data_IF_311224592965
#
_entry.id   IF_311224592965
#
_cell.length_a   1.000
_cell.length_b   1.000
_cell.length_c   1.000
_cell.angle_alpha   90.00
_cell.angle_beta   90.00
_cell.angle_gamma   90.00
#
_symmetry.space_group_name_H-M   'P 1'
#
loop_
_entity.id
_entity.type
_entity.pdbx_description
1 polymer ?
#
# COMPACT_ATOMS: atom_id res chain seq x y z
N UNK A 1 21.84 0.84 -10.40
CA UNK A 1 20.86 -0.43 -10.14
C UNK A 1 19.62 0.26 -11.11
N UNK A 2 18.69 -0.23 -11.76
CA UNK A 2 18.29 0.28 -12.60
C UNK A 2 16.60 -0.06 -12.26
N UNK A 3 15.81 1.01 -11.92
CA UNK A 3 14.58 0.74 -11.02
C UNK A 3 13.46 -0.44 -12.11
N UNK A 4 13.33 -0.41 -13.14
CA UNK A 4 13.23 -1.73 -14.45
C UNK A 4 13.27 -3.05 -14.14
N UNK A 5 14.06 -3.46 -12.73
CA UNK A 5 14.27 -4.68 -12.69
C UNK A 5 13.96 -4.88 -11.15
N UNK A 6 13.54 -3.98 -10.29
CA UNK A 6 12.62 -4.40 -8.91
C UNK A 6 11.52 -5.19 -8.75
N UNK A 7 10.85 -5.39 -9.66
CA UNK A 7 10.06 -7.23 -10.05
C UNK A 7 10.57 -8.16 -9.97
N UNK A 8 11.94 -8.32 -9.66
CA UNK A 8 12.70 -9.43 -10.39
C UNK A 8 13.18 -9.87 -9.01
N UNK A 9 13.00 -8.48 -7.83
CA UNK A 9 14.09 -8.78 -6.57
C UNK A 9 12.92 -10.21 -5.52
N UNK A 10 14.06 -10.32 -5.17
CA UNK A 10 12.88 -11.67 -4.03
C UNK A 10 13.04 -10.97 -2.58
N UNK A 11 11.94 -9.63 -2.65
CA UNK A 11 11.39 -8.54 -1.91
C UNK A 11 9.95 -8.41 -2.54
N UNK A 12 8.66 -8.75 -1.49
CA UNK A 12 7.50 -8.67 -2.42
C UNK A 12 7.66 -7.18 -2.06
N UNK A 13 8.04 -6.26 -1.00
CA UNK A 13 7.49 -4.82 -1.28
C UNK A 13 8.18 -3.93 -2.68
N UNK A 14 9.30 -4.69 -3.25
CA UNK A 14 10.00 -4.12 -4.19
C UNK A 14 9.10 -4.58 -5.27
N UNK A 15 8.36 -5.68 -5.74
CA UNK A 15 7.51 -6.35 -6.32
C UNK A 15 6.47 -5.55 -6.66
N UNK A 16 5.79 -5.26 -5.53
CA UNK A 16 4.61 -3.93 -4.93
C UNK A 16 4.97 -3.14 -5.53
N UNK A 17 6.34 -2.23 -5.51
CA UNK A 17 6.69 -0.84 -6.31
C UNK A 17 6.45 -1.18 -7.79
N UNK A 18 7.23 -2.22 -8.34
CA UNK A 18 6.98 -2.38 -9.30
C UNK A 18 5.38 -2.25 -10.19
N UNK A 19 4.33 -2.15 -9.31
CA UNK A 19 3.30 -2.07 -9.93
C UNK A 19 2.77 -0.62 -9.54
N UNK A 20 2.49 -0.11 -7.99
CA UNK A 20 2.08 0.92 -7.36
C UNK A 20 3.27 2.00 -7.17
N UNK A 21 4.78 1.66 -7.55
CA UNK A 21 5.61 3.03 -7.26
C UNK A 21 6.04 4.05 -7.84
N UNK A 22 5.18 4.65 -8.91
CA UNK A 22 5.26 5.53 -9.24
C UNK A 22 4.25 6.70 -8.25
N UNK A 23 4.31 7.91 -9.34
CA UNK A 23 4.27 8.80 -8.29
C UNK A 23 2.20 9.14 -8.31
N UNK A 24 1.68 8.69 -9.51
CA UNK A 24 0.00 8.58 -9.50
C UNK A 24 -1.07 7.59 -9.76
N UNK A 25 -0.32 6.47 -9.92
CA UNK A 25 -0.49 5.35 -9.70
C UNK A 25 -2.07 5.13 -8.42
N UNK A 26 -1.15 5.66 -7.11
CA UNK A 26 -1.82 5.35 -5.64
C UNK A 26 -3.19 6.32 -5.82
N UNK A 27 -2.80 7.52 -6.44
CA UNK A 27 -3.73 8.31 -6.82
C UNK A 27 -5.41 8.15 -7.04
N UNK A 28 -4.99 7.50 -8.82
CA UNK A 28 -5.39 6.58 -9.32
C UNK A 28 -6.45 6.21 -8.62
N UNK A 29 -6.17 5.39 -7.50
CA UNK A 29 -6.48 3.91 -6.91
C UNK A 29 -7.52 4.81 -5.88
N UNK A 30 -6.66 5.77 -5.64
CA UNK A 30 -7.38 6.34 -4.69
C UNK A 30 -8.63 6.86 -5.19
N UNK A 31 -9.16 7.77 -6.34
CA UNK A 31 -9.97 8.23 -6.88
C UNK A 31 -10.96 7.20 -7.39
N UNK A 32 -10.30 5.91 -7.91
CA UNK A 32 -11.58 4.83 -8.46
C UNK A 32 -12.31 4.41 -7.07
N UNK A 33 -11.97 3.99 -5.51
CA UNK A 33 -11.81 3.85 -4.66
C UNK A 33 -13.12 4.91 -3.88
N UNK A 34 -12.98 6.30 -4.30
CA UNK A 34 -13.98 7.20 -3.95
C UNK A 34 -14.69 6.91 -4.73
N UNK A 35 -15.19 6.13 -5.95
CA UNK A 35 -16.11 6.41 -7.18
C UNK A 35 -15.86 6.88 -8.43
N UNK A 36 -14.92 8.01 -8.54
CA UNK A 36 -14.02 8.75 -9.54
C UNK A 36 -13.86 7.28 -10.74
N UNK A 37 -14.55 6.89 -11.37
CA UNK A 37 -14.24 5.75 -12.61
C UNK A 37 -14.17 6.47 -13.90
N UNK A 38 -14.34 7.07 -14.40
CA UNK A 38 -14.45 7.71 -15.60
C UNK A 38 -12.74 8.47 -15.92
N UNK A 39 -12.49 8.13 -17.15
CA UNK A 39 -11.52 8.69 -17.36
C UNK A 39 -11.60 10.62 -17.27
N UNK A 40 -12.21 11.23 -17.88
CA UNK A 40 -12.53 12.42 -17.85
C UNK A 40 -12.34 13.19 -16.26
N UNK A 41 -13.42 12.23 -15.65
CA UNK A 41 -13.38 12.75 -14.13
C UNK A 41 -12.22 12.64 -13.03
N UNK A 42 -11.18 11.49 -13.63
CA UNK A 42 -10.00 11.08 -13.14
C UNK A 42 -8.86 12.03 -13.45
N UNK A 43 -8.98 12.64 -15.41
CA UNK A 43 -8.23 13.01 -15.33
C UNK A 43 -8.25 14.58 -14.85
N UNK A 44 -9.47 14.90 -14.90
CA UNK A 44 -9.77 16.33 -14.05
C UNK A 44 -9.57 16.34 -12.50
N UNK A 45 -9.24 15.59 -11.51
CA UNK A 45 -9.48 15.43 -10.27
C UNK A 45 -7.83 16.03 -10.43
N UNK A 46 -6.69 14.62 -11.11
CA UNK A 46 -5.74 14.69 -10.55
C UNK A 46 -4.87 15.95 -11.58
N UNK A 47 -5.35 16.41 -12.27
CA UNK A 47 -4.60 17.64 -13.44
C UNK A 47 -3.83 17.19 -13.83
N UNK A 48 -4.09 15.37 -15.12
CA UNK A 48 -2.93 14.93 -15.90
C UNK A 48 -3.73 15.11 -17.10
N UNK A 49 -2.00 14.85 -17.75
CA UNK A 49 -1.84 14.89 -19.34
C UNK A 49 -2.85 13.53 -19.97
N UNK A 50 -3.73 13.19 -20.88
CA UNK A 50 -4.53 12.12 -21.33
C UNK A 50 -3.21 11.31 -21.52
N UNK A 51 -1.95 11.43 -22.19
CA UNK A 51 -0.99 10.50 -22.37
C UNK A 51 -1.00 9.95 -20.72
N UNK A 52 -0.55 10.72 -20.14
CA UNK A 52 0.23 10.19 -18.74
C UNK A 52 -1.03 9.12 -17.85
N UNK A 53 -2.10 9.58 -18.54
CA UNK A 53 -3.58 9.06 -17.20
C UNK A 53 -3.67 7.43 -18.13
N UNK A 54 -3.64 7.65 -19.58
CA UNK A 54 -3.66 6.19 -20.43
C UNK A 54 -2.98 5.48 -19.93
N UNK A 55 -1.58 5.77 -20.22
CA UNK A 55 -0.53 4.67 -19.73
C UNK A 55 -0.43 3.92 -18.65
N UNK A 56 -0.62 5.10 -17.47
CA UNK A 56 -0.97 4.36 -15.79
C UNK A 56 -2.48 3.56 -15.91
N UNK A 57 -3.61 3.93 -16.44
CA UNK A 57 -4.67 3.06 -16.52
C UNK A 57 -4.58 1.80 -17.56
N UNK A 58 -3.72 1.51 -18.73
CA UNK A 58 -3.59 0.28 -19.31
C UNK A 58 -2.68 -0.04 -18.32
N UNK A 59 -1.60 0.11 -17.42
CA UNK A 59 -0.79 -0.38 -17.01
C UNK A 59 -1.19 -1.30 -15.91
N UNK A 60 -2.32 -0.64 -15.02
CA UNK A 60 -3.05 -1.45 -14.20
C UNK A 60 -4.33 -1.93 -14.07
N UNK A 61 -4.58 -1.86 -15.64
CA UNK A 61 -5.30 -3.26 -16.16
C UNK A 61 -4.58 -4.62 -16.68
N UNK A 62 -3.46 -4.05 -17.16
CA UNK A 62 -2.75 -5.16 -17.66
C UNK A 62 -2.51 -5.80 -16.27
N UNK A 63 -1.86 -5.42 -15.17
CA UNK A 63 -1.29 -6.14 -14.19
C UNK A 63 -2.90 -6.36 -12.90
N UNK A 64 -3.98 -6.51 -13.54
CA UNK A 64 -4.92 -6.92 -13.06
C UNK A 64 -5.50 -5.88 -12.04
N UNK A 65 -5.42 -4.82 -11.72
CA UNK A 65 -5.68 -3.95 -10.58
C UNK A 65 -6.83 -3.32 -10.69
N UNK A 66 -6.82 -3.03 -11.87
CA UNK A 66 -8.91 -2.16 -12.80
C UNK A 66 -8.59 -3.06 -13.82
N UNK A 67 -10.08 -3.34 -13.83
CA UNK A 67 -10.90 -3.89 -15.21
C UNK A 67 -11.73 -2.84 -15.89
N UNK A 68 -11.38 -2.64 -17.40
CA UNK A 68 -12.30 -1.44 -17.61
C UNK A 68 -13.71 -2.03 -18.23
N UNK A 69 -14.59 -1.83 -18.03
CA UNK A 69 -16.07 -1.78 -18.20
C UNK A 69 -17.10 -1.00 -18.88
N UNK A 70 -17.88 -1.50 -20.07
CA UNK A 70 -19.05 -0.95 -20.82
C UNK A 70 -20.20 -0.24 -19.44
N UNK A 71 -20.34 0.56 -19.44
CA UNK A 71 -21.65 1.27 -18.52
C UNK A 71 -22.48 2.15 -19.75
N UNK A 72 -22.39 2.37 -20.34
CA UNK A 72 -22.82 2.83 -21.40
C UNK A 72 -22.78 1.74 -23.19
N UNK A 73 -24.03 1.57 -23.23
CA UNK A 73 -23.78 0.52 -24.77
C UNK A 73 -23.54 1.63 -25.91
N UNK A 74 -24.22 2.84 -25.79
CA UNK A 74 -24.47 3.60 -27.27
C UNK A 74 -24.97 5.43 -26.20
N UNK A 75 -24.05 6.27 -26.91
CA UNK A 75 -22.28 5.45 -27.38
C UNK A 75 -21.62 4.87 -26.59
N UNK A 76 -20.80 4.02 -27.05
CA UNK A 76 -19.77 3.05 -25.81
C UNK A 76 -19.49 3.73 -25.24
N UNK A 77 -19.37 4.01 -23.78
CA UNK A 77 -18.77 4.44 -22.76
C UNK A 77 -18.03 3.40 -21.83
N UNK A 78 -17.12 3.63 -20.96
CA UNK A 78 -16.27 3.09 -20.24
C UNK A 78 -15.81 3.38 -18.98
N UNK A 79 -15.70 3.00 -18.02
CA UNK A 79 -15.15 3.28 -16.61
C UNK A 79 -14.17 2.26 -16.44
N UNK A 80 -13.48 3.19 -15.25
CA UNK A 80 -12.66 1.26 -14.66
C UNK A 80 -13.02 1.08 -13.16
N UNK A 81 -13.19 -0.23 -13.03
CA UNK A 81 -13.37 -0.68 -11.60
C UNK A 81 -12.57 -1.78 -10.99
N UNK A 82 -12.18 -1.54 -10.00
CA UNK A 82 -11.33 -2.71 -9.04
C UNK A 82 -11.49 -4.03 -9.36
N UNK A 83 -10.60 -4.60 -9.29
CA UNK A 83 -10.84 -5.93 -9.11
C UNK A 83 -10.31 -6.55 -7.90
N UNK A 84 -10.92 -7.58 -7.35
CA UNK A 84 -10.13 -7.94 -6.16
C UNK A 84 -8.55 -7.54 -5.07
N UNK A 85 -7.84 -7.85 -6.17
CA UNK A 85 -6.89 -7.40 -6.68
C UNK A 85 -6.29 -5.80 -6.21
N UNK A 86 -6.75 -4.91 -6.82
CA UNK A 86 -7.55 -3.30 -6.60
C UNK A 86 -8.12 -3.18 -5.10
N UNK A 87 -9.04 -4.12 -4.75
CA UNK A 87 -9.38 -3.40 -3.46
C UNK A 87 -8.37 -4.28 -2.22
N UNK A 88 -7.42 -5.00 -2.44
CA UNK A 88 -6.27 -5.17 -1.37
C UNK A 88 -5.63 -3.78 -1.19
N UNK A 89 -5.22 -3.29 -2.36
CA UNK A 89 -4.26 -1.91 -1.69
C UNK A 89 -4.89 -1.16 -1.44
N UNK A 90 -6.32 -1.37 -0.51
CA UNK A 90 -7.14 -0.08 0.56
C UNK A 90 -6.46 0.35 1.57
N UNK A 91 -6.21 -0.91 2.39
CA UNK A 91 -4.93 -0.75 3.90
C UNK A 91 -3.82 0.45 3.59
N UNK A 92 -3.27 -0.44 2.34
CA UNK A 92 -1.77 0.40 1.75
C UNK A 92 -1.94 2.02 2.28
N UNK A 93 -3.11 2.59 1.20
CA UNK A 93 -3.56 3.75 0.95
C UNK A 93 -4.22 4.31 2.39
N UNK A 94 -5.15 3.50 3.01
CA UNK A 94 -5.49 4.03 4.59
C UNK A 94 -4.41 4.44 5.31
N UNK A 95 -3.23 3.62 5.43
CA UNK A 95 -1.83 3.49 6.04
C UNK A 95 -1.33 4.90 5.66
N UNK A 96 -1.15 4.65 4.46
CA UNK A 96 -0.56 6.05 4.07
C UNK A 96 -1.18 7.62 4.31
N UNK A 97 -2.73 7.48 4.47
CA UNK A 97 -2.99 8.28 4.62
C UNK A 97 -3.03 8.75 6.06
N UNK A 98 -2.51 8.03 6.56
CA UNK A 98 -2.62 8.30 8.40
C UNK A 98 -1.37 8.65 8.68
N UNK A 99 -0.05 8.31 7.82
CA UNK A 99 1.11 8.82 7.81
C UNK A 99 1.02 10.73 7.47
N UNK A 100 0.29 10.58 5.99
CA UNK A 100 0.12 11.98 5.86
C UNK A 100 -0.28 12.95 6.71
N UNK A 101 -1.20 12.77 7.42
CA UNK A 101 -1.98 13.66 8.24
C UNK A 101 -1.39 13.38 9.33
N UNK A 102 -0.63 12.55 9.79
CA UNK A 102 0.62 12.77 10.94
C UNK A 102 1.61 14.10 11.04
N UNK A 103 2.31 13.98 9.81
CA UNK A 103 3.23 15.05 9.43
C UNK A 103 2.87 15.90 8.19
N UNK A 104 1.89 15.76 7.74
CA UNK A 104 2.37 16.86 6.71
C UNK A 104 0.90 17.56 6.83
N UNK A 105 -0.22 17.47 7.74
CA UNK A 105 -1.48 18.22 8.27
C UNK A 105 -0.80 19.88 8.34
N UNK A 106 -1.34 21.13 7.65
CA UNK A 106 -1.45 21.67 8.38
C UNK A 106 -2.30 22.43 9.40
N UNK A 107 -2.12 23.59 9.48
CA UNK A 107 -2.72 24.25 10.69
C UNK A 107 -4.21 24.22 10.26
N UNK A 108 -5.03 23.99 9.22
CA UNK A 108 -5.93 23.91 8.38
C UNK A 108 -6.61 22.53 9.04
N UNK A 109 -5.51 21.49 9.43
CA UNK A 109 -6.27 19.77 9.75
C UNK A 109 -5.93 19.30 9.16
N UNK A 110 -6.98 17.61 8.55
CA UNK A 110 -6.49 16.80 7.52
C UNK A 110 -7.30 16.63 6.73
N UNK A 111 -7.37 16.62 5.49
CA UNK A 111 -7.90 16.67 4.39
C UNK A 111 -9.28 15.78 4.55
N UNK A 112 -8.77 14.53 4.57
CA UNK A 112 -9.79 13.75 4.62
C UNK A 112 -10.00 12.19 6.17
N UNK A 113 -10.90 12.72 6.47
CA UNK A 113 -11.04 11.58 7.41
C UNK A 113 -12.06 10.11 6.60
N UNK A 114 -11.28 9.35 7.21
CA UNK A 114 -11.86 7.75 7.14
C UNK A 114 -12.92 7.43 7.80
N UNK A 115 -14.08 7.26 7.33
CA UNK A 115 -15.69 7.04 8.16
C UNK A 115 -15.78 5.54 7.88
N UNK A 116 -16.08 5.18 8.82
CA UNK A 116 -16.69 3.44 8.89
C UNK A 116 -18.54 3.54 8.62
N UNK A 117 -18.61 3.74 7.25
CA UNK A 117 -19.91 4.25 6.93
C UNK A 117 -21.35 3.06 7.92
N UNK A 118 -20.93 1.59 8.05
CA UNK A 118 -22.06 0.93 8.82
C UNK A 118 -22.14 1.53 10.41
N UNK A 119 -21.10 2.37 11.11
CA UNK A 119 -21.50 3.00 12.01
C UNK A 119 -20.75 4.18 12.71
N UNK A 120 -20.54 4.69 11.20
CA UNK A 120 -20.32 6.18 11.46
C UNK A 120 -19.20 7.06 12.49
N UNK A 121 -18.25 6.40 13.03
CA UNK A 121 -17.09 6.45 13.03
C UNK A 121 -15.94 7.29 12.23
N UNK A 122 -15.34 7.69 12.65
CA UNK A 122 -14.29 8.25 12.20
C UNK A 122 -12.82 6.93 12.60
N UNK A 123 -11.78 6.22 11.74
CA UNK A 123 -11.44 5.68 12.33
C UNK A 123 -9.62 5.83 11.70
N UNK A 124 -8.98 5.30 12.65
CA UNK A 124 -7.21 5.47 11.91
C UNK A 124 -6.89 3.67 11.94
N UNK A 125 -6.26 3.66 10.95
CA UNK A 125 -5.35 2.38 10.25
C UNK A 125 -5.03 1.92 11.44
N UNK A 126 -4.81 0.56 12.27
CA UNK A 126 -4.08 -0.13 12.83
C UNK A 126 -3.27 -1.33 12.76
N UNK A 127 -2.28 -1.91 12.73
CA UNK A 127 -1.80 -3.13 12.59
C UNK A 127 -2.18 -3.93 13.80
N UNK A 128 -2.96 -4.74 13.89
CA UNK A 128 -2.81 -6.07 15.13
C UNK A 128 -2.42 -7.12 15.25
N UNK A 129 -1.78 -7.71 16.18
CA UNK A 129 -1.33 -9.25 16.03
C UNK A 129 -2.41 -9.92 16.01
N UNK A 130 -2.73 -10.98 15.06
CA UNK A 130 -3.95 -11.79 15.64
C UNK A 130 -3.74 -12.87 16.69
N UNK A 131 -2.68 -12.83 17.03
CA UNK A 131 -2.50 -14.02 18.34
C UNK A 131 -2.78 -13.29 19.60
N UNK A 132 -2.21 -12.22 19.75
CA UNK A 132 -2.57 -11.48 21.11
C UNK A 132 -3.53 -10.53 21.30
N UNK A 133 -3.80 -9.62 20.22
CA UNK A 133 -5.00 -8.42 19.99
C UNK A 133 -3.66 -7.29 20.06
N UNK A 134 -2.61 -7.28 20.28
CA UNK A 134 -2.21 -6.17 20.48
C UNK A 134 -1.65 -5.50 19.49
N UNK A 135 -1.26 -4.37 19.08
CA UNK A 135 -0.95 -3.28 18.28
C UNK A 135 0.54 -3.71 17.85
N UNK A 136 0.80 -3.73 16.60
CA UNK A 136 2.42 -3.78 16.48
C UNK A 136 3.25 -2.85 16.31
N UNK A 137 4.16 -2.62 17.24
CA UNK A 137 4.81 -1.85 16.68
C UNK A 137 6.45 -2.35 16.19
N UNK A 138 6.45 -1.69 15.05
CA UNK A 138 7.48 -1.95 14.21
C UNK A 138 9.56 -2.17 14.96
N UNK A 139 9.22 -1.65 16.22
CA UNK A 139 10.58 -2.03 16.72
C UNK A 139 11.03 -3.00 17.62
N UNK A 140 9.71 -3.96 17.56
CA UNK A 140 9.39 -5.22 18.14
C UNK A 140 9.48 -5.79 17.80
N UNK A 141 9.39 -6.11 16.22
CA UNK A 141 9.30 -6.80 14.54
C UNK A 141 10.80 -7.69 14.83
N UNK A 142 10.68 -8.82 14.56
CA UNK A 142 12.19 -9.25 13.15
C UNK A 142 11.29 -10.05 12.45
N UNK A 143 12.42 -9.66 11.29
CA UNK A 143 12.54 -10.88 9.89
C UNK A 143 12.90 -12.14 10.26
N UNK A 144 12.37 -13.30 9.43
CA UNK A 144 13.32 -14.36 9.21
C UNK A 144 12.96 -14.51 7.80
N UNK A 145 14.09 -15.30 6.79
CA UNK A 145 13.81 -16.02 5.94
C UNK A 145 12.67 -16.57 5.30
N UNK A 146 12.19 -16.23 4.22
CA UNK A 146 10.58 -17.14 4.04
C UNK A 146 10.99 -18.18 3.26
N UNK A 147 10.83 -19.00 2.62
CA UNK A 147 10.56 -20.60 1.63
C UNK A 147 11.42 -19.89 0.68
N UNK A 148 10.75 -18.91 0.01
CA UNK A 148 11.57 -18.28 -1.33
C UNK A 148 12.81 -17.93 -1.05
N UNK A 149 13.17 -17.71 0.14
CA UNK A 149 15.05 -16.92 0.39
C UNK A 149 15.69 -18.16 0.68
N UNK A 150 15.66 -19.57 1.29
CA UNK A 150 16.14 -20.39 1.95
C UNK A 150 17.69 -20.53 0.96
N UNK A 151 18.75 -20.43 2.03
CA UNK A 151 20.29 -20.26 1.27
C UNK A 151 20.60 -19.32 0.74
N UNK A 152 19.79 -18.05 0.80
CA UNK A 152 19.80 -17.01 0.61
C UNK A 152 19.67 -15.94 1.61
N UNK A 153 20.90 -14.86 1.76
CA UNK A 153 20.89 -13.83 2.66
C UNK A 153 19.79 -12.86 2.28
N UNK A 154 18.83 -12.47 2.86
CA UNK A 154 17.71 -11.67 2.27
C UNK A 154 18.19 -10.12 2.07
N UNK A 155 17.75 -8.98 1.25
CA UNK A 155 18.43 -8.14 0.49
C UNK A 155 18.36 -7.09 2.06
N UNK A 156 19.49 -6.69 2.12
CA UNK A 156 19.82 -5.14 2.85
C UNK A 156 20.12 -5.73 4.54
N UNK A 157 20.38 -6.87 5.12
CA UNK A 157 21.02 -7.19 6.06
C UNK A 157 22.32 -8.75 5.47
N UNK A 158 23.35 -7.72 5.37
CA UNK A 158 24.58 -8.67 5.60
C UNK A 158 24.63 -8.36 7.45
N UNK A 159 23.91 -10.24 7.71
CA UNK A 159 24.15 -10.89 9.19
C UNK A 159 24.77 -9.40 10.10
N UNK A 160 23.68 -9.08 10.75
CA UNK A 160 23.71 -8.80 12.56
C UNK A 160 23.07 -9.94 12.93
N UNK A 161 24.25 -10.36 13.07
CA UNK A 161 24.14 -11.26 14.34
C UNK A 161 24.23 -10.96 15.53
N UNK A 162 23.46 -11.24 16.22
CA UNK A 162 23.10 -10.74 17.57
C UNK A 162 23.22 -12.43 17.89
N UNK A 163 24.13 -12.35 18.98
CA UNK A 163 24.67 -13.37 19.90
C UNK A 163 24.05 -12.19 21.06
N UNK A 164 22.70 -12.28 21.48
CA UNK A 164 21.83 -12.04 22.76
C UNK A 164 22.53 -13.07 24.02
N UNK A 165 23.69 -12.34 24.75
CA UNK A 165 23.84 -13.33 25.67
C UNK A 165 22.70 -13.07 27.05
N UNK A 166 21.90 -14.39 26.64
CA UNK A 166 21.10 -14.22 27.88
C UNK A 166 21.52 -14.31 29.26
N UNK A 167 21.60 -12.70 29.88
CA UNK A 167 21.92 -12.00 31.55
C UNK A 167 21.44 -13.42 31.98
N UNK A 168 22.11 -14.37 33.07
CA UNK A 168 21.68 -14.86 34.20
C UNK A 168 21.52 -14.20 35.20
N UNK A 169 20.17 -13.38 35.80
CA UNK A 169 20.00 -12.97 37.31
C UNK A 169 20.44 -14.34 37.91
N UNK A 170 21.33 -14.26 38.69
CA UNK A 170 21.62 -14.73 39.78
C UNK A 170 21.58 -14.15 40.89
N UNK A 171 20.16 -14.42 41.30
CA UNK A 171 19.75 -14.69 42.71
C UNK A 171 20.63 -15.01 43.93
N UNK A 172 20.87 -13.94 44.61
CA UNK A 172 21.78 -14.27 45.64
C UNK A 172 21.22 -13.50 47.02
N UNK A 173 20.34 -14.76 47.44
CA UNK A 173 20.21 -14.43 48.69
C UNK A 173 20.94 -14.53 49.89
N UNK A 174 20.98 -13.83 51.41
CA UNK A 174 21.39 -14.26 52.20
C UNK A 174 22.24 -11.95 52.60
#
# INVERSE_FOLDING_TARGET
>A
MRWRQIDTMNCSVARTLSVVGDRWTLLIIRDVLLGIRRFDAIQQDLQLTPHRLSDRLRKLVRDGVLRRVVYEKHPRRFEYRLTEKGFDLYPLIATMTEWGDRWMAGRAGVPVELVHQPCGHTIKPKLICPSCELKIDAREMSARPGPALRGRSMPGHETASRRGKVARTTEKTA
#
